data_IF_166442758241
#
_entry.id   IF_166442758241
#
_cell.length_a   1.000
_cell.length_b   1.000
_cell.length_c   1.000
_cell.angle_alpha   90.00
_cell.angle_beta   90.00
_cell.angle_gamma   90.00
#
_symmetry.space_group_name_H-M   'P 1'
#
loop_
_entity.id
_entity.type
_entity.pdbx_description
1 polymer ?
#
# COMPACT_ATOMS: atom_id res chain seq x y z
N UNK A 1 8.96 7.01 21.15
CA UNK A 1 10.54 6.57 20.41
C UNK A 1 10.49 6.62 18.59
N UNK A 2 11.47 6.50 18.39
CA UNK A 2 11.93 6.93 16.89
C UNK A 2 13.08 5.94 16.14
N UNK A 3 12.63 5.28 15.06
CA UNK A 3 13.96 4.53 14.77
C UNK A 3 13.77 5.37 13.22
N UNK A 4 15.19 6.03 12.75
CA UNK A 4 14.93 6.70 11.53
C UNK A 4 16.16 5.83 10.47
N UNK A 5 15.98 5.57 9.45
CA UNK A 5 16.85 4.71 8.27
C UNK A 5 17.21 5.80 7.30
N UNK A 6 18.20 6.10 6.79
CA UNK A 6 18.42 6.92 5.78
C UNK A 6 19.20 5.77 4.44
N UNK A 7 18.78 5.82 3.40
CA UNK A 7 19.62 5.43 2.16
C UNK A 7 19.83 5.82 1.50
N UNK A 8 20.76 5.87 0.46
CA UNK A 8 21.25 6.82 -0.59
C UNK A 8 22.50 5.78 -1.27
N UNK A 9 22.90 6.63 -2.40
CA UNK A 9 23.94 6.20 -3.36
C UNK A 9 25.69 6.51 -2.27
N UNK A 10 26.30 6.13 -3.08
CA UNK A 10 28.03 6.38 -2.37
C UNK A 10 27.89 7.95 -2.10
N UNK A 11 27.59 8.88 -2.27
CA UNK A 11 27.68 10.01 -2.45
C UNK A 11 27.16 10.95 -1.24
N UNK A 12 26.14 9.71 -0.53
CA UNK A 12 25.89 10.26 0.93
C UNK A 12 26.31 10.08 1.79
N UNK A 13 26.66 11.70 2.27
CA UNK A 13 27.69 11.87 3.40
C UNK A 13 26.93 12.05 5.09
N UNK A 14 27.75 12.45 5.98
CA UNK A 14 27.62 12.53 7.40
C UNK A 14 26.27 14.00 7.24
N UNK A 15 26.86 14.77 6.37
CA UNK A 15 25.96 16.17 6.33
C UNK A 15 24.56 16.21 6.03
N UNK A 16 24.45 15.23 5.21
CA UNK A 16 22.87 15.41 4.73
C UNK A 16 22.25 14.15 5.38
N UNK A 17 23.03 13.24 5.90
CA UNK A 17 22.71 12.31 7.39
C UNK A 17 22.34 13.43 8.35
N UNK A 18 23.24 13.93 9.21
CA UNK A 18 22.68 14.89 9.98
C UNK A 18 21.24 15.92 9.63
N UNK A 19 21.51 16.64 8.93
CA UNK A 19 20.43 17.65 8.42
C UNK A 19 19.13 16.63 8.11
N UNK A 20 18.70 15.62 7.64
CA UNK A 20 17.77 14.35 7.79
C UNK A 20 17.56 14.00 9.20
N UNK A 21 18.38 14.01 10.19
CA UNK A 21 17.89 13.88 11.49
C UNK A 21 17.61 14.92 12.57
N UNK A 22 18.08 15.75 12.18
CA UNK A 22 18.19 17.49 12.59
C UNK A 22 16.10 17.32 12.44
N UNK A 23 15.71 17.31 10.93
CA UNK A 23 14.31 17.80 10.56
C UNK A 23 13.68 16.06 11.69
N UNK A 24 14.19 15.26 12.09
CA UNK A 24 12.62 14.41 12.51
C UNK A 24 12.99 14.72 14.19
N UNK A 25 14.32 15.18 14.30
CA UNK A 25 14.56 15.01 15.69
C UNK A 25 13.32 16.56 16.26
N UNK A 26 13.46 18.22 15.54
CA UNK A 26 12.51 18.99 15.79
C UNK A 26 11.60 18.45 15.75
N UNK A 27 10.76 17.85 14.33
CA UNK A 27 9.56 17.45 14.94
C UNK A 27 8.99 16.07 16.22
N UNK A 28 10.36 15.81 16.41
CA UNK A 28 9.71 14.64 17.76
C UNK A 28 9.76 15.33 18.87
N UNK A 29 9.23 14.21 19.72
CA UNK A 29 9.11 15.10 21.09
C UNK A 29 10.24 15.26 21.90
N UNK A 30 10.91 15.82 22.29
CA UNK A 30 12.38 16.48 22.93
C UNK A 30 12.56 15.12 24.05
N UNK A 31 12.09 14.20 24.50
CA UNK A 31 12.30 13.45 25.01
C UNK A 31 12.14 11.96 24.51
N UNK A 32 11.70 12.01 23.16
CA UNK A 32 12.22 11.35 22.21
C UNK A 32 13.65 10.53 22.32
N UNK A 33 13.59 9.60 22.27
CA UNK A 33 15.48 8.23 22.02
C UNK A 33 14.70 8.52 20.05
N UNK A 34 15.75 8.79 19.56
CA UNK A 34 16.13 8.24 18.36
C UNK A 34 17.10 7.29 17.85
N UNK A 35 17.07 6.48 17.05
CA UNK A 35 18.40 6.03 16.92
C UNK A 35 17.73 5.45 15.06
N UNK A 36 19.31 6.10 14.72
CA UNK A 36 19.54 6.53 13.58
C UNK A 36 20.72 5.57 13.14
N UNK A 37 20.21 4.84 11.79
CA UNK A 37 21.05 4.20 10.81
C UNK A 37 21.04 4.57 9.13
N UNK A 38 21.93 4.05 9.00
CA UNK A 38 22.51 4.81 7.29
C UNK A 38 22.99 3.29 7.07
N UNK A 39 22.46 3.22 5.44
CA UNK A 39 22.63 2.41 4.38
C UNK A 39 22.61 3.40 3.26
N UNK A 40 24.02 2.10 2.50
CA UNK A 40 24.81 3.01 1.17
C UNK A 40 23.79 1.79 0.35
N UNK A 41 23.33 2.36 -0.58
CA UNK A 41 23.04 1.53 -1.82
C UNK A 41 23.29 2.82 -3.45
N UNK A 42 24.39 2.07 -3.81
CA UNK A 42 24.27 2.44 -5.06
C UNK A 42 23.45 2.32 -6.51
N UNK A 43 22.29 1.52 -6.43
CA UNK A 43 21.02 1.51 -6.92
C UNK A 43 20.30 2.45 -6.90
N UNK A 44 20.37 3.40 -5.88
CA UNK A 44 19.92 4.82 -5.68
C UNK A 44 20.40 5.77 -6.53
N UNK A 45 21.67 5.66 -6.84
CA UNK A 45 22.13 7.02 -7.58
C UNK A 45 22.34 8.23 -6.32
N UNK A 46 21.57 8.84 -7.33
CA UNK A 46 21.56 10.50 -6.62
C UNK A 46 20.04 10.47 -5.34
N UNK A 47 19.66 9.71 -5.49
CA UNK A 47 18.12 9.75 -5.14
C UNK A 47 18.61 8.83 -3.00
N UNK A 48 17.62 9.57 -2.37
CA UNK A 48 17.33 9.76 -0.82
C UNK A 48 16.55 8.88 -0.31
N UNK A 49 16.64 7.47 0.30
CA UNK A 49 15.05 7.45 0.81
C UNK A 49 15.34 7.25 2.52
N UNK A 50 14.27 7.93 3.29
CA UNK A 50 14.25 8.33 4.80
C UNK A 50 12.76 7.52 5.03
N UNK A 51 13.06 6.45 5.75
CA UNK A 51 12.15 5.53 6.52
C UNK A 51 12.37 6.31 7.99
N UNK A 52 10.81 6.61 8.08
CA UNK A 52 10.58 7.05 9.82
C UNK A 52 9.59 6.33 10.21
N UNK A 53 10.01 5.29 11.55
CA UNK A 53 9.34 4.41 12.12
C UNK A 53 9.32 4.95 13.42
N UNK A 54 7.64 5.31 14.08
CA UNK A 54 7.52 6.50 15.44
C UNK A 54 6.79 5.65 15.90
N UNK A 55 7.00 5.46 17.65
CA UNK A 55 6.81 4.51 18.07
C UNK A 55 6.39 4.73 19.51
N UNK A 56 5.93 3.87 20.72
CA UNK A 56 5.10 4.90 22.09
C UNK A 56 4.55 6.43 21.86
N UNK A 57 3.48 6.03 20.78
CA UNK A 57 2.67 7.26 20.52
C UNK A 57 1.64 6.29 21.64
N UNK A 58 0.19 7.33 22.60
CA UNK A 58 -0.62 6.78 23.19
C UNK A 58 -1.89 6.53 22.00
N UNK A 59 -2.43 5.56 22.10
CA UNK A 59 -3.54 4.83 21.13
C UNK A 59 -4.71 5.66 21.03
N UNK A 60 -4.44 6.99 20.55
CA UNK A 60 -5.72 7.80 20.14
C UNK A 60 -6.30 7.66 18.99
N UNK A 61 -7.66 7.14 19.40
CA UNK A 61 -8.18 6.21 18.11
C UNK A 61 -8.06 6.99 16.97
N UNK A 62 -8.03 6.13 15.65
CA UNK A 62 -7.54 6.81 14.37
C UNK A 62 -8.23 7.61 13.93
N UNK A 63 -8.39 9.21 13.56
CA UNK A 63 -9.03 10.11 13.13
C UNK A 63 -9.60 9.79 11.94
N UNK A 64 -10.63 9.55 11.69
CA UNK A 64 -10.75 9.16 10.11
C UNK A 64 -10.57 10.57 9.05
N UNK A 65 -9.40 10.35 8.51
CA UNK A 65 -8.73 11.73 7.39
C UNK A 65 -9.97 11.40 6.33
N UNK A 66 -10.68 12.65 6.25
CA UNK A 66 -11.75 12.89 5.03
C UNK A 66 -10.97 12.86 3.97
N UNK A 67 -11.06 11.57 3.29
CA UNK A 67 -10.42 11.54 1.88
C UNK A 67 -10.93 12.71 0.95
N UNK A 68 -10.48 13.43 0.70
CA UNK A 68 -11.16 14.58 -0.43
C UNK A 68 -11.08 14.03 -1.80
N UNK A 69 -12.31 13.48 -2.18
CA UNK A 69 -12.30 12.76 -3.51
C UNK A 69 -12.86 14.15 -4.17
N UNK A 70 -11.54 14.51 -5.06
CA UNK A 70 -12.01 15.38 -5.83
C UNK A 70 -12.65 14.31 -7.61
N UNK A 71 -14.26 14.57 -7.33
CA UNK A 71 -15.01 14.08 -8.16
C UNK A 71 -14.63 14.66 -9.32
N UNK A 72 -13.97 13.87 -10.36
CA UNK A 72 -13.61 13.87 -11.72
C UNK A 72 -15.06 14.41 -12.55
N UNK A 73 -15.76 14.93 -13.14
CA UNK A 73 -17.10 15.15 -13.36
C UNK A 73 -17.06 13.90 -14.86
N UNK A 74 -17.25 12.63 -14.44
CA UNK A 74 -17.50 11.60 -15.49
C UNK A 74 -18.65 12.10 -16.76
N UNK A 75 -17.65 12.17 -18.12
CA UNK A 75 -18.36 12.49 -19.21
C UNK A 75 -19.47 11.70 -19.32
N UNK A 76 -20.50 12.47 -20.08
CA UNK A 76 -21.98 11.71 -20.26
C UNK A 76 -21.93 10.48 -21.34
N UNK A 77 -22.19 9.50 -21.02
CA UNK A 77 -22.47 7.98 -21.63
C UNK A 77 -22.62 8.02 -23.19
N UNK A 78 -22.02 7.21 -24.07
CA UNK A 78 -22.60 8.01 -25.40
C UNK A 78 -23.87 7.02 -25.42
N UNK A 79 -24.91 7.47 -26.85
CA UNK A 79 -26.10 6.69 -27.05
C UNK A 79 -26.20 5.74 -27.30
N UNK A 80 -27.40 5.09 -27.29
CA UNK A 80 -27.13 3.45 -27.50
C UNK A 80 -27.46 3.59 -28.86
N UNK A 81 -26.63 2.60 -29.22
CA UNK A 81 -26.75 1.61 -30.83
C UNK A 81 -28.51 1.49 -31.12
N UNK A 82 -28.40 2.14 -32.52
CA UNK A 82 -29.85 1.36 -32.63
C UNK A 82 -29.87 0.34 -33.04
N UNK A 83 -31.35 -0.30 -32.69
CA UNK A 83 -31.79 -1.72 -32.40
C UNK A 83 -31.56 -2.57 -33.83
N UNK A 84 -30.94 -4.04 -34.07
CA UNK A 84 -30.57 -4.88 -34.83
C UNK A 84 -32.07 -5.12 -35.20
N UNK A 85 -32.04 -5.21 -37.08
CA UNK A 85 -33.25 -5.76 -37.48
C UNK A 85 -33.64 -7.50 -37.21
N UNK A 86 -35.17 -7.34 -37.05
CA UNK A 86 -35.34 -8.85 -36.22
C UNK A 86 -35.46 -10.01 -37.59
N UNK A 87 -34.79 -11.09 -36.73
CA UNK A 87 -34.39 -11.67 -37.68
C UNK A 87 -35.80 -13.00 -37.87
N UNK A 88 -35.33 -13.52 -39.02
CA UNK A 88 -36.52 -14.45 -39.69
C UNK A 88 -36.51 -16.05 -39.01
N UNK A 89 -37.08 -16.20 -38.50
CA UNK A 89 -37.54 -17.59 -38.03
C UNK A 89 -36.97 -18.77 -39.01
N UNK A 90 -36.17 -19.24 -38.24
CA UNK A 90 -35.81 -20.93 -39.09
C UNK A 90 -35.88 -21.40 -37.61
N UNK A 91 -36.63 -22.41 -38.10
CA UNK A 91 -36.46 -23.71 -36.78
C UNK A 91 -35.34 -24.45 -36.24
N UNK A 92 -35.16 -24.21 -34.67
CA UNK A 92 -33.61 -25.03 -34.01
C UNK A 92 -33.62 -26.48 -34.35
N UNK A 93 -32.45 -26.84 -34.54
CA UNK A 93 -31.75 -28.18 -34.26
C UNK A 93 -31.49 -28.08 -32.84
N UNK A 94 -31.86 -29.03 -32.15
CA UNK A 94 -31.33 -29.16 -30.96
C UNK A 94 -29.84 -29.07 -30.23
N UNK A 95 -29.49 -28.19 -29.92
CA UNK A 95 -27.75 -28.39 -29.57
C UNK A 95 -27.86 -28.44 -27.73
N UNK A 96 -27.31 -29.76 -27.46
CA UNK A 96 -26.65 -29.95 -26.30
C UNK A 96 -26.40 -29.12 -25.39
N UNK A 97 -26.36 -28.99 -23.68
CA UNK A 97 -26.31 -27.91 -23.24
C UNK A 97 -24.70 -28.35 -22.52
N UNK A 98 -23.82 -27.27 -22.29
CA UNK A 98 -22.46 -27.75 -21.35
C UNK A 98 -22.84 -27.73 -20.01
N UNK A 99 -22.69 -28.70 -19.29
CA UNK A 99 -22.37 -28.78 -17.99
C UNK A 99 -21.17 -27.93 -17.61
N UNK A 100 -22.27 -26.40 -16.19
CA UNK A 100 -21.37 -25.79 -15.76
C UNK A 100 -20.11 -26.27 -14.74
N UNK A 101 -18.88 -25.84 -14.91
CA UNK A 101 -17.98 -26.40 -13.72
C UNK A 101 -18.72 -25.84 -12.29
N UNK A 102 -18.35 -26.69 -11.30
CA UNK A 102 -18.79 -26.23 -9.91
C UNK A 102 -17.48 -25.07 -9.36
N UNK A 103 -17.82 -24.02 -8.26
CA UNK A 103 -16.67 -23.33 -8.32
C UNK A 103 -15.68 -23.87 -7.47
N UNK A 104 -14.20 -24.14 -7.20
CA UNK A 104 -13.46 -24.78 -6.12
C UNK A 104 -13.86 -24.61 -4.58
N UNK A 105 -13.27 -25.07 -4.24
CA UNK A 105 -13.79 -24.89 -2.79
C UNK A 105 -12.57 -23.61 -2.18
N UNK A 106 -13.43 -22.58 -1.70
CA UNK A 106 -12.31 -21.33 -0.81
C UNK A 106 -11.64 -21.93 0.38
N UNK A 107 -10.68 -22.13 0.05
CA UNK A 107 -9.61 -22.17 0.99
C UNK A 107 -9.36 -21.02 2.66
N UNK A 108 -9.92 -21.82 3.41
CA UNK A 108 -9.73 -20.46 4.55
C UNK A 108 -8.45 -20.68 5.24
N UNK A 109 -7.57 -20.18 4.95
CA UNK A 109 -6.32 -19.40 5.24
C UNK A 109 -6.66 -19.78 7.32
N UNK A 110 -6.62 -20.51 7.72
CA UNK A 110 -6.22 -21.03 9.06
C UNK A 110 -5.14 -20.41 9.37
N UNK A 111 -4.85 -18.93 10.32
CA UNK A 111 -3.89 -18.31 10.76
C UNK A 111 -3.57 -19.16 12.11
N UNK A 112 -2.77 -20.70 11.47
CA UNK A 112 -2.15 -21.53 13.33
C UNK A 112 -1.80 -20.04 14.09
N UNK A 113 -1.94 -19.71 15.26
CA UNK A 113 -1.53 -19.14 16.17
C UNK A 113 -0.18 -19.39 17.02
N UNK A 114 0.51 -19.98 16.03
CA UNK A 114 1.75 -20.33 16.43
C UNK A 114 3.08 -19.54 15.45
N UNK A 115 2.67 -17.87 15.32
CA UNK A 115 4.06 -16.89 15.74
C UNK A 115 4.41 -16.62 16.80
N UNK A 116 5.13 -17.55 17.10
CA UNK A 116 6.00 -16.96 18.39
C UNK A 116 6.77 -15.62 18.22
N UNK A 117 6.36 -14.68 18.99
CA UNK A 117 6.71 -13.17 19.34
C UNK A 117 8.40 -13.29 19.86
N UNK A 118 9.23 -13.31 19.19
CA UNK A 118 10.89 -13.11 19.52
C UNK A 118 10.85 -12.36 20.89
N UNK A 119 11.82 -12.49 21.36
CA UNK A 119 11.60 -11.82 22.76
C UNK A 119 12.40 -9.91 22.56
N UNK A 120 12.73 -10.05 21.74
CA UNK A 120 13.45 -8.02 20.97
C UNK A 120 11.80 -7.91 21.00
N UNK A 121 10.37 -8.27 20.99
CA UNK A 121 9.96 -7.61 20.36
C UNK A 121 8.35 -7.63 21.79
N UNK A 122 9.00 -8.06 22.94
CA UNK A 122 7.88 -8.24 24.03
C UNK A 122 8.61 -6.92 25.03
#
# INVERSE_FOLDING_TARGET
>A
GVLLNISGGSDLGLFEINEAAQLVADAAHPEANIIFGAVIDDALGDEVRVTVIAAGFDAGAPTPVRRVETRRPEPPPPPPPPPPPAPAFTPTALRPRPATPAPPPRRTVVFEDDLDVPDFLK
#
